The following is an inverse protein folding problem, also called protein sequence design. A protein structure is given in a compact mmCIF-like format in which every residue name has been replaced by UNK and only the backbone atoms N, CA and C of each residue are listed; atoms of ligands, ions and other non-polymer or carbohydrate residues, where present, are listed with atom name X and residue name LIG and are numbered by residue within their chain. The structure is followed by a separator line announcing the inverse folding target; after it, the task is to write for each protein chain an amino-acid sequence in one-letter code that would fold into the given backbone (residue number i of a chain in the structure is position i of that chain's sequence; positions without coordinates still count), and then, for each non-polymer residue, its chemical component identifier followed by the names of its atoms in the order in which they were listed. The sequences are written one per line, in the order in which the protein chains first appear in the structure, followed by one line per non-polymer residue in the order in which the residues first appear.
data_IF_771901839089
#
_entry.id   IF_771901839089
#
_cell.length_a   1.000
_cell.length_b   1.000
_cell.length_c   1.000
_cell.angle_alpha   90.00
_cell.angle_beta   90.00
_cell.angle_gamma   90.00
#
_symmetry.space_group_name_H-M   'P 1'
#
loop_
_entity.id
_entity.type
_entity.pdbx_description
1 polymer ?
#
# COMPACT_ATOMS: atom_id res chain seq x y z
N UNK A 1 -10.22 1.59 -17.23
CA UNK A 1 -12.05 1.41 -17.90
C UNK A 1 -12.76 1.71 -16.47
N UNK A 2 -13.99 2.47 -16.43
CA UNK A 2 -14.48 3.42 -16.83
C UNK A 2 -14.16 4.47 -17.36
N UNK A 3 -13.96 5.68 -17.78
CA UNK A 3 -14.16 7.05 -17.83
C UNK A 3 -15.06 7.60 -18.80
N UNK A 4 -16.46 7.75 -17.98
CA UNK A 4 -17.64 8.32 -18.89
C UNK A 4 -17.49 9.80 -17.93
N UNK A 5 -16.43 10.61 -18.91
CA UNK A 5 -16.97 11.91 -18.41
C UNK A 5 -16.95 12.66 -20.07
N UNK A 6 -17.64 13.07 -20.43
CA UNK A 6 -17.54 13.92 -21.89
C UNK A 6 -16.79 15.01 -21.16
N UNK A 7 -15.54 15.21 -21.28
CA UNK A 7 -14.75 16.05 -21.28
C UNK A 7 -14.64 16.97 -23.08
N UNK A 8 -15.26 18.06 -22.84
CA UNK A 8 -15.01 19.20 -24.27
C UNK A 8 -13.48 19.49 -24.31
N UNK A 9 -12.63 18.29 -25.00
CA UNK A 9 -11.08 19.01 -24.78
C UNK A 9 -11.14 20.38 -25.55
N UNK A 10 -10.71 21.54 -24.76
CA UNK A 10 -10.06 22.94 -25.76
C UNK A 10 -8.67 22.52 -25.73
N UNK A 11 -8.12 23.41 -26.71
CA UNK A 11 -6.86 23.59 -26.77
C UNK A 11 -5.94 23.86 -25.99
N UNK A 12 -5.05 23.30 -25.47
CA UNK A 12 -4.18 23.28 -24.07
C UNK A 12 -5.23 23.23 -22.86
N UNK A 13 -6.14 22.67 -22.52
CA UNK A 13 -6.56 22.08 -21.61
C UNK A 13 -5.68 20.64 -21.02
N UNK A 14 -5.43 20.70 -19.74
CA UNK A 14 -4.90 19.37 -19.39
C UNK A 14 -5.29 19.24 -18.19
N UNK A 15 -5.59 17.70 -17.32
CA UNK A 15 -5.94 16.87 -16.38
C UNK A 15 -5.20 17.03 -15.14
N UNK A 16 -5.15 17.23 -14.48
CA UNK A 16 -4.47 17.12 -13.00
C UNK A 16 -5.15 16.14 -12.06
N UNK A 17 -4.45 15.21 -11.97
CA UNK A 17 -4.64 13.99 -11.08
C UNK A 17 -4.95 14.28 -9.68
N UNK A 18 -6.01 14.41 -9.25
CA UNK A 18 -6.13 14.28 -7.52
C UNK A 18 -6.02 13.48 -6.60
N UNK A 19 -5.43 12.19 -7.05
CA UNK A 19 -5.30 10.95 -6.39
C UNK A 19 -4.15 10.09 -7.46
N UNK A 20 -3.46 9.56 -6.74
CA UNK A 20 -2.20 8.32 -7.42
C UNK A 20 -3.55 7.88 -8.53
N UNK A 21 -3.33 7.41 -9.58
CA UNK A 21 -3.98 6.39 -10.63
C UNK A 21 -3.29 5.39 -10.86
N UNK A 22 -3.62 4.13 -10.53
CA UNK A 22 -3.06 2.94 -11.67
C UNK A 22 -2.28 3.10 -12.39
N UNK A 23 -0.82 2.27 -12.20
CA UNK A 23 -0.70 2.57 -13.94
C UNK A 23 0.63 4.00 -13.65
N UNK A 24 0.75 5.05 -13.04
CA UNK A 24 2.13 5.55 -12.49
C UNK A 24 3.11 5.53 -12.04
N UNK A 25 4.29 5.29 -11.95
CA UNK A 25 5.34 4.69 -11.26
C UNK A 25 5.38 5.78 -10.12
N UNK A 26 4.65 6.22 -9.83
CA UNK A 26 4.73 7.46 -8.70
C UNK A 26 3.59 6.66 -7.38
N UNK A 27 2.55 6.51 -7.89
CA UNK A 27 1.52 5.59 -7.64
C UNK A 27 1.90 4.46 -6.82
N UNK A 28 2.46 3.54 -6.93
CA UNK A 28 3.24 2.56 -6.06
C UNK A 28 3.63 3.05 -4.89
N UNK A 29 4.64 3.87 -5.10
CA UNK A 29 5.39 4.68 -3.83
C UNK A 29 4.81 5.20 -2.85
N UNK A 30 3.18 5.95 -3.66
CA UNK A 30 2.76 6.86 -2.73
C UNK A 30 1.35 6.19 -1.70
N UNK A 31 1.54 4.76 -2.68
CA UNK A 31 0.52 4.33 -2.06
C UNK A 31 1.17 2.88 -0.53
N UNK A 32 2.27 2.42 -1.34
CA UNK A 32 3.32 2.07 -0.22
C UNK A 32 3.69 2.42 1.19
N UNK A 33 4.01 3.95 1.20
CA UNK A 33 4.26 4.59 1.49
C UNK A 33 3.57 4.82 2.79
N UNK A 34 1.94 5.19 2.59
CA UNK A 34 0.87 5.53 3.38
C UNK A 34 0.59 4.23 4.04
N UNK A 35 0.91 2.69 3.41
CA UNK A 35 0.77 1.16 3.59
C UNK A 35 1.52 1.37 4.92
N UNK A 36 3.10 1.17 4.70
CA UNK A 36 4.13 1.63 5.92
C UNK A 36 3.44 2.20 7.19
N UNK A 37 3.00 3.21 7.08
CA UNK A 37 2.74 4.18 8.14
C UNK A 37 1.70 3.69 8.92
N UNK A 38 0.37 3.31 8.28
CA UNK A 38 0.18 2.64 9.19
C UNK A 38 0.48 1.28 9.98
N UNK A 39 0.69 0.63 8.89
CA UNK A 39 1.32 -0.86 9.80
C UNK A 39 1.88 -0.52 11.10
N UNK A 40 3.25 0.60 10.90
CA UNK A 40 3.71 1.00 11.81
C UNK A 40 2.91 1.52 13.07
N UNK A 41 2.00 2.27 12.57
CA UNK A 41 1.05 2.35 13.87
C UNK A 41 0.11 1.08 14.63
N UNK A 42 -0.22 0.35 13.78
CA UNK A 42 -0.98 -0.59 13.82
C UNK A 42 0.42 -2.10 14.73
N UNK A 43 1.41 -1.25 15.28
CA UNK A 43 2.44 -1.99 15.93
C UNK A 43 3.55 -3.09 15.37
N UNK A 44 2.98 -3.10 13.38
CA UNK A 44 4.26 -3.94 13.27
C UNK A 44 5.71 -3.18 12.87
N UNK A 45 6.37 -4.21 12.63
CA UNK A 45 7.94 -3.63 12.46
C UNK A 45 8.15 -3.63 11.43
N UNK A 46 8.36 -2.76 10.37
CA UNK A 46 9.01 -3.23 8.91
C UNK A 46 10.60 -3.57 8.94
N UNK A 47 10.51 -5.30 8.37
CA UNK A 47 11.86 -6.22 8.10
C UNK A 47 12.63 -5.31 7.29
N UNK A 48 14.54 -5.24 8.11
CA UNK A 48 15.30 -4.67 7.21
C UNK A 48 16.20 -5.37 6.33
N UNK A 49 15.49 -6.88 6.31
CA UNK A 49 16.38 -7.60 5.62
C UNK A 49 15.47 -7.37 4.23
N UNK A 50 14.13 -7.26 4.02
CA UNK A 50 13.04 -7.13 3.31
C UNK A 50 11.96 -5.89 3.37
N UNK A 51 11.91 -5.21 2.73
CA UNK A 51 11.60 -3.94 2.86
C UNK A 51 9.87 -4.16 2.85
N UNK A 52 8.93 -5.45 1.96
CA UNK A 52 7.74 -6.17 1.88
C UNK A 52 7.09 -6.69 2.72
N UNK A 53 8.32 -7.17 4.05
CA UNK A 53 8.03 -7.43 5.17
C UNK A 53 7.56 -7.05 6.09
N UNK A 54 6.51 -7.11 7.08
CA UNK A 54 5.97 -6.48 7.80
C UNK A 54 6.31 -7.57 9.09
N UNK A 55 6.61 -7.91 10.48
CA UNK A 55 6.26 -8.63 11.88
C UNK A 55 5.91 -7.70 12.60
N UNK A 56 4.63 -7.98 13.22
CA UNK A 56 4.51 -7.93 14.55
C UNK A 56 4.56 -9.17 15.71
N UNK A 57 4.95 -8.63 16.80
CA UNK A 57 5.28 -9.50 17.72
C UNK A 57 4.17 -9.58 18.79
N UNK A 58 3.63 -10.68 19.41
CA UNK A 58 2.51 -10.11 20.60
C UNK A 58 3.12 -10.18 22.21
N UNK A 59 2.68 -9.85 22.87
CA UNK A 59 3.43 -9.89 24.18
C UNK A 59 3.56 -11.56 24.76
N UNK A 60 2.18 -12.65 24.21
CA UNK A 60 2.84 -13.88 24.56
C UNK A 60 3.88 -14.57 23.75
N UNK A 61 4.34 -13.83 22.59
CA UNK A 61 5.43 -14.17 22.16
C UNK A 61 5.24 -14.75 20.34
N UNK A 62 4.05 -14.62 20.34
CA UNK A 62 2.84 -15.28 18.78
C UNK A 62 4.03 -13.98 18.27
N UNK A 63 3.82 -14.53 16.48
CA UNK A 63 4.52 -13.67 15.63
C UNK A 63 3.43 -13.65 14.90
N UNK A 64 3.00 -12.36 13.74
CA UNK A 64 2.35 -12.17 12.34
C UNK A 64 3.65 -11.72 11.93
N UNK A 65 3.61 -11.95 10.57
CA UNK A 65 4.39 -11.53 9.66
C UNK A 65 3.05 -11.15 8.05
N UNK A 66 3.50 -9.90 7.77
CA UNK A 66 2.53 -9.61 6.45
C UNK A 66 3.29 -9.24 5.03
N UNK A 67 3.43 -10.06 4.55
CA UNK A 67 3.80 -9.68 2.77
C UNK A 67 3.25 -9.13 2.17
N UNK A 68 3.94 -7.95 1.46
CA UNK A 68 3.15 -7.27 0.29
C UNK A 68 3.86 -7.14 -1.21
N UNK A 69 3.33 -7.94 -2.08
CA UNK A 69 3.26 -8.10 -3.72
C UNK A 69 2.46 -7.41 -4.41
N UNK A 70 2.81 -6.38 -4.59
CA UNK A 70 2.11 -5.48 -5.60
C UNK A 70 0.46 -4.90 -5.14
N UNK A 71 -0.35 -6.17 -5.79
CA UNK A 71 -1.85 -5.53 -4.96
C UNK A 71 -2.45 -6.88 -4.48
N UNK A 72 -1.35 -7.91 -3.89
CA UNK A 72 -1.49 -8.98 -3.24
C UNK A 72 -0.69 -8.94 -1.79
N UNK A 73 -1.83 -9.19 -0.63
CA UNK A 73 -0.96 -8.70 0.87
C UNK A 73 -1.27 -10.24 1.04
N UNK A 74 -0.02 -11.16 1.60
CA UNK A 74 -0.40 -12.20 2.37
C UNK A 74 -0.24 -11.88 3.77
N UNK A 75 -0.93 -12.52 4.65
CA UNK A 75 -1.08 -12.43 5.83
C UNK A 75 -0.70 -13.94 6.57
N UNK A 76 0.36 -14.08 7.52
CA UNK A 76 0.59 -15.80 8.02
C UNK A 76 1.13 -15.54 9.38
N UNK A 77 0.80 -16.23 10.15
CA UNK A 77 1.32 -16.23 11.98
C UNK A 77 0.71 -17.53 12.59
N UNK A 78 1.16 -17.24 14.03
CA UNK A 78 0.46 -18.23 14.86
C UNK A 78 0.03 -17.52 15.84
N UNK A 79 -0.41 -16.03 15.58
CA UNK A 79 -1.16 -14.82 16.83
C UNK A 79 -2.65 -15.62 16.27
N UNK A 80 -3.32 -16.03 16.92
CA UNK A 80 -5.17 -16.11 16.49
C UNK A 80 -6.02 -14.79 16.79
N UNK A 81 -5.38 -13.80 17.03
CA UNK A 81 -5.94 -12.70 17.71
C UNK A 81 -6.65 -11.68 16.56
#
# INVERSE_FOLDING_TARGET
MEVTLRFESKEGMVCKLKKAHYGLKQSLRAWFGRFAKVMILLGYKQCQGDHILFMRHSDSGRVTALLIYVDDIIVTGNDVE
#
